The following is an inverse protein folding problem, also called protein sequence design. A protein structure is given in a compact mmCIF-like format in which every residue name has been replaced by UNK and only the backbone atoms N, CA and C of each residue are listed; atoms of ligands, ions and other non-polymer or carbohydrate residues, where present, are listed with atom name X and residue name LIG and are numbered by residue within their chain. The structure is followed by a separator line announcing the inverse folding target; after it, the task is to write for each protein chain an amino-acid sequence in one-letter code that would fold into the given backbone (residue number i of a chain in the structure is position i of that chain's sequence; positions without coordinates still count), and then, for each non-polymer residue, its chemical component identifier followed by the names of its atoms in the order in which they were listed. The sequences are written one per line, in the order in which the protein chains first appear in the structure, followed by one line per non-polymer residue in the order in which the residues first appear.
data_IF_645854532691
#
_entry.id   IF_645854532691
#
_cell.length_a   1.000
_cell.length_b   1.000
_cell.length_c   1.000
_cell.angle_alpha   90.00
_cell.angle_beta   90.00
_cell.angle_gamma   90.00
#
_symmetry.space_group_name_H-M   'P 1'
#
loop_
_entity.id
_entity.type
_entity.pdbx_description
1 polymer ?
#
# COMPACT_ATOMS: atom_id res chain seq x y z
N UNK A 1 -19.75 -17.32 -14.08
CA UNK A 1 -21.33 -16.89 -14.13
C UNK A 1 -21.27 -15.32 -14.68
N UNK A 2 -22.48 -14.97 -15.04
CA UNK A 2 -22.97 -13.18 -15.31
C UNK A 2 -21.72 -12.50 -14.68
N UNK A 3 -21.22 -12.82 -13.66
CA UNK A 3 -20.62 -11.54 -12.13
C UNK A 3 -19.18 -11.42 -13.04
N UNK A 4 -18.55 -12.18 -13.91
CA UNK A 4 -17.59 -11.96 -14.54
C UNK A 4 -17.12 -12.93 -15.62
N UNK A 5 -17.42 -12.16 -16.96
CA UNK A 5 -17.60 -12.50 -18.37
C UNK A 5 -16.49 -11.90 -19.08
N UNK A 6 -16.29 -12.24 -20.30
CA UNK A 6 -15.33 -11.73 -21.45
C UNK A 6 -16.18 -10.83 -22.43
N UNK A 7 -17.49 -10.76 -22.32
CA UNK A 7 -18.06 -10.19 -23.17
C UNK A 7 -19.48 -9.63 -22.24
N UNK A 8 -19.39 -8.64 -21.88
CA UNK A 8 -20.86 -8.03 -21.21
C UNK A 8 -21.53 -6.91 -22.01
N UNK A 9 -22.71 -5.95 -21.15
CA UNK A 9 -23.03 -5.35 -21.51
C UNK A 9 -22.42 -4.11 -20.30
N UNK A 10 -21.87 -2.92 -21.27
CA UNK A 10 -21.41 -1.81 -20.27
C UNK A 10 -22.25 -1.21 -20.65
N UNK A 11 -22.58 0.18 -19.39
CA UNK A 11 -23.01 1.62 -19.61
C UNK A 11 -21.74 2.58 -19.42
N UNK A 12 -21.86 3.13 -20.27
CA UNK A 12 -20.28 4.25 -19.95
C UNK A 12 -20.89 5.75 -20.67
N UNK A 13 -20.81 6.63 -19.88
CA UNK A 13 -20.69 7.61 -19.74
C UNK A 13 -19.80 8.53 -20.08
N UNK A 14 -19.67 9.91 -20.73
CA UNK A 14 -18.49 10.36 -20.79
C UNK A 14 -19.37 12.09 -20.71
N UNK A 15 -18.93 13.01 -19.49
CA UNK A 15 -18.94 14.06 -19.33
C UNK A 15 -17.40 15.40 -19.56
N UNK A 16 -18.09 16.31 -20.57
CA UNK A 16 -17.40 17.21 -20.79
C UNK A 16 -17.52 19.03 -20.52
N UNK A 17 -16.63 19.31 -19.51
CA UNK A 17 -17.30 20.42 -18.69
C UNK A 17 -15.65 21.49 -19.05
N UNK A 18 -16.10 22.72 -18.86
CA UNK A 18 -15.05 23.84 -19.04
C UNK A 18 -14.08 24.21 -17.94
N UNK A 19 -14.25 23.68 -16.83
CA UNK A 19 -13.60 23.85 -15.70
C UNK A 19 -14.10 22.12 -14.22
N UNK A 20 -13.02 22.72 -13.56
CA UNK A 20 -13.38 21.71 -12.67
C UNK A 20 -14.72 21.79 -11.73
N UNK A 21 -15.47 22.87 -11.48
CA UNK A 21 -16.69 23.20 -10.78
C UNK A 21 -17.69 22.59 -11.95
N UNK A 22 -17.61 22.65 -12.76
CA UNK A 22 -18.14 22.12 -13.45
C UNK A 22 -18.14 20.50 -13.93
N UNK A 23 -17.02 19.85 -14.02
CA UNK A 23 -16.91 18.64 -13.93
C UNK A 23 -17.36 18.19 -12.54
N UNK A 24 -17.71 18.57 -11.25
CA UNK A 24 -18.15 18.70 -10.06
C UNK A 24 -19.66 18.10 -10.27
N UNK A 25 -20.09 19.28 -10.82
CA UNK A 25 -22.14 19.17 -10.99
C UNK A 25 -22.18 17.92 -12.15
N UNK A 26 -21.40 17.73 -13.16
CA UNK A 26 -21.62 16.81 -13.81
C UNK A 26 -21.07 15.37 -13.05
N UNK A 27 -20.36 15.40 -12.25
CA UNK A 27 -19.63 14.12 -11.32
C UNK A 27 -21.25 13.89 -10.51
N UNK A 28 -21.70 14.61 -9.52
CA UNK A 28 -22.67 14.78 -8.60
C UNK A 28 -24.23 14.64 -9.23
N UNK A 29 -24.32 14.58 -10.45
CA UNK A 29 -25.45 14.16 -11.08
C UNK A 29 -25.78 12.61 -11.57
N UNK A 30 -24.35 12.61 -12.02
CA UNK A 30 -24.39 10.86 -12.00
C UNK A 30 -24.37 9.83 -11.17
N UNK A 31 -23.66 10.80 -9.39
CA UNK A 31 -23.64 9.91 -8.78
C UNK A 31 -25.38 9.94 -8.43
N UNK A 32 -26.16 10.85 -8.19
CA UNK A 32 -27.57 11.23 -8.04
C UNK A 32 -28.63 10.07 -9.25
N UNK A 33 -27.72 9.91 -10.18
CA UNK A 33 -28.46 9.29 -11.42
C UNK A 33 -28.29 7.69 -11.16
N UNK A 34 -27.21 7.63 -10.34
CA UNK A 34 -26.95 6.20 -10.57
C UNK A 34 -27.64 5.45 -9.22
N UNK A 35 -27.64 6.04 -7.88
CA UNK A 35 -28.64 5.87 -7.10
C UNK A 35 -29.77 5.38 -6.84
N UNK A 36 -30.07 6.93 -8.05
CA UNK A 36 -31.80 6.47 -8.10
C UNK A 36 -31.88 4.92 -9.23
N UNK A 37 -31.18 4.71 -10.14
CA UNK A 37 -30.97 3.45 -11.28
C UNK A 37 -31.52 2.22 -9.92
N UNK A 38 -30.10 2.05 -9.11
CA UNK A 38 -30.11 1.40 -8.22
C UNK A 38 -31.31 1.16 -7.16
N UNK A 39 -32.04 2.19 -6.56
CA UNK A 39 -32.77 1.75 -5.90
C UNK A 39 -33.83 1.88 -6.69
N UNK A 40 -34.30 1.95 -7.95
CA UNK A 40 -35.29 1.25 -8.96
C UNK A 40 -35.00 0.04 -9.33
N UNK A 41 -34.04 -0.67 -9.38
CA UNK A 41 -33.72 -2.31 -9.26
C UNK A 41 -33.93 -2.59 -7.80
N UNK A 42 -33.86 -2.20 -6.71
CA UNK A 42 -34.39 -2.71 -5.48
C UNK A 42 -32.91 -3.32 -4.90
N UNK A 43 -31.85 -2.62 -5.39
CA UNK A 43 -30.35 -2.76 -5.34
C UNK A 43 -29.93 -2.07 -3.89
N UNK A 44 -29.50 -2.52 -2.55
CA UNK A 44 -29.36 -2.06 -1.50
C UNK A 44 -27.25 -1.79 -1.84
N UNK A 45 -27.02 -0.79 -3.10
CA UNK A 45 -25.83 -0.34 -3.45
C UNK A 45 -25.19 0.81 -2.35
N UNK A 46 -23.74 0.30 -1.53
CA UNK A 46 -22.92 1.09 -1.34
C UNK A 46 -21.89 1.91 -1.87
N UNK A 47 -22.23 3.70 -1.93
CA UNK A 47 -21.06 4.15 -1.96
C UNK A 47 -19.93 4.29 -1.42
N UNK A 48 -18.96 4.13 -2.41
CA UNK A 48 -17.35 3.54 -1.90
C UNK A 48 -16.21 4.36 -2.48
N UNK A 49 -15.56 5.18 -1.67
CA UNK A 49 -14.17 5.53 -2.42
C UNK A 49 -13.58 4.61 -2.92
N UNK A 50 -13.13 4.98 -4.31
CA UNK A 50 -12.15 3.90 -4.97
C UNK A 50 -10.99 4.54 -5.52
N UNK A 51 -10.03 3.62 -6.22
CA UNK A 51 -8.80 4.37 -7.00
C UNK A 51 -9.05 4.85 -8.34
N UNK A 52 -8.90 5.73 -8.75
CA UNK A 52 -9.17 6.40 -10.46
C UNK A 52 -8.53 5.54 -11.49
N UNK A 53 -7.30 4.31 -10.95
CA UNK A 53 -7.07 3.89 -11.49
C UNK A 53 -5.87 3.87 -12.81
N UNK A 54 -5.89 4.00 -14.22
CA UNK A 54 -5.35 4.36 -14.92
C UNK A 54 -6.02 5.65 -15.65
N UNK A 55 -7.55 5.60 -15.80
CA UNK A 55 -7.69 6.95 -16.06
C UNK A 55 -7.45 8.28 -15.93
N UNK A 56 -7.37 7.60 -14.68
CA UNK A 56 -6.78 9.49 -13.75
C UNK A 56 -8.24 10.23 -13.14
N UNK A 57 -7.59 11.11 -12.47
CA UNK A 57 -8.24 12.25 -11.73
C UNK A 57 -8.69 12.11 -10.26
N UNK A 58 -9.16 13.03 -9.54
CA UNK A 58 -8.81 12.90 -7.95
C UNK A 58 -10.03 12.11 -7.16
N UNK A 59 -11.37 12.09 -7.45
CA UNK A 59 -12.44 11.08 -6.95
C UNK A 59 -12.94 10.49 -7.89
N UNK A 60 -13.07 9.16 -6.98
CA UNK A 60 -13.63 8.21 -8.37
C UNK A 60 -14.29 7.03 -6.77
N UNK A 61 -15.78 7.39 -7.20
CA UNK A 61 -16.67 6.24 -6.38
C UNK A 61 -16.73 5.11 -6.92
N UNK A 62 -16.71 3.77 -6.43
CA UNK A 62 -17.81 2.49 -7.04
C UNK A 62 -19.36 2.66 -6.16
N UNK A 63 -20.01 1.18 -6.76
CA UNK A 63 -21.48 1.44 -6.39
C UNK A 63 -21.37 -0.32 -6.25
N UNK A 64 -21.07 -0.47 -4.84
CA UNK A 64 -20.88 -1.89 -4.57
C UNK A 64 -22.16 -2.84 -3.39
N UNK A 65 -22.40 -4.01 -3.61
CA UNK A 65 -22.98 -4.59 -3.35
C UNK A 65 -22.44 -5.50 -1.86
N UNK A 66 -23.28 -5.49 -0.96
CA UNK A 66 -22.40 -6.42 0.29
C UNK A 66 -22.73 -7.88 0.19
N UNK A 67 -21.42 -9.00 -0.60
CA UNK A 67 -21.80 -10.12 -0.45
C UNK A 67 -20.90 -10.96 -0.12
N UNK A 68 -20.58 -12.32 0.48
CA UNK A 68 -19.38 -13.05 1.10
C UNK A 68 -19.40 -13.94 -0.44
N UNK A 69 -19.69 -13.54 -1.67
CA UNK A 69 -18.72 -14.39 -2.30
C UNK A 69 -18.26 -13.16 -3.56
N UNK A 70 -18.19 -11.80 -2.56
CA UNK A 70 -17.92 -10.74 -3.43
C UNK A 70 -16.40 -10.61 -3.89
N UNK A 71 -15.49 -9.77 -4.53
CA UNK A 71 -14.30 -10.19 -5.81
C UNK A 71 -13.45 -8.86 -4.99
N UNK A 72 -14.17 -7.76 -4.30
CA UNK A 72 -13.46 -6.72 -3.59
C UNK A 72 -13.96 -6.85 -2.20
N UNK A 73 -12.96 -5.90 -1.58
CA UNK A 73 -13.13 -5.66 -0.51
C UNK A 73 -13.10 -4.43 0.17
N UNK A 74 -14.24 -3.88 0.92
CA UNK A 74 -14.45 -2.85 1.72
C UNK A 74 -13.73 -2.41 2.82
N UNK A 75 -13.26 -1.49 3.24
CA UNK A 75 -13.00 -1.26 4.79
C UNK A 75 -14.13 0.28 4.94
N UNK A 76 -14.56 -0.20 6.18
CA UNK A 76 -16.03 0.69 7.01
C UNK A 76 -15.23 0.74 8.28
N UNK A 77 -15.45 2.41 8.73
CA UNK A 77 -15.49 2.83 9.74
C UNK A 77 -16.84 2.51 10.76
N UNK A 78 -16.74 2.31 11.47
CA UNK A 78 -18.04 1.96 12.61
C UNK A 78 -18.42 3.18 12.86
N UNK A 79 -17.31 4.38 13.76
CA UNK A 79 -17.43 5.79 13.86
C UNK A 79 -18.21 6.60 13.04
N UNK A 80 -17.63 6.63 11.29
CA UNK A 80 -17.90 7.91 10.63
C UNK A 80 -18.40 7.56 9.45
N UNK A 81 -18.60 7.91 8.64
CA UNK A 81 -19.32 8.19 6.97
C UNK A 81 -17.75 7.53 6.14
N UNK A 82 -16.56 6.93 6.63
CA UNK A 82 -15.85 6.36 5.69
C UNK A 82 -16.36 4.99 5.17
N UNK A 83 -15.60 4.72 3.99
CA UNK A 83 -15.81 3.56 3.27
C UNK A 83 -15.37 3.70 1.88
N UNK A 84 -14.10 2.63 2.06
CA UNK A 84 -13.42 3.52 0.88
C UNK A 84 -13.41 1.52 0.42
N UNK A 85 -12.92 1.42 -0.64
CA UNK A 85 -12.49 -0.06 -1.47
C UNK A 85 -10.75 -0.54 -0.75
N UNK A 86 -10.70 -1.40 -0.71
CA UNK A 86 -9.34 -2.28 0.39
C UNK A 86 -8.09 -1.12 -0.79
N UNK A 87 -8.23 -1.21 -2.09
CA UNK A 87 -7.17 -0.89 -2.94
C UNK A 87 -6.94 0.83 -2.59
N UNK A 88 -7.83 1.64 -2.08
CA UNK A 88 -7.56 2.95 -2.02
C UNK A 88 -7.76 3.14 0.07
N UNK A 89 -8.44 2.28 0.78
CA UNK A 89 -8.21 2.29 2.32
C UNK A 89 -7.41 2.72 2.80
N UNK A 90 -7.60 3.92 3.63
CA UNK A 90 -6.32 4.58 4.08
C UNK A 90 -7.01 4.43 6.22
N UNK A 91 -5.45 4.04 6.77
CA UNK A 91 -5.49 3.84 7.99
C UNK A 91 -4.66 4.50 8.71
N UNK A 92 -4.98 4.78 10.03
CA UNK A 92 -3.72 5.58 10.80
C UNK A 92 -3.00 4.88 11.61
N UNK A 93 -1.79 4.90 11.00
CA UNK A 93 -0.41 4.19 11.44
C UNK A 93 -0.22 4.05 13.17
N UNK A 94 -0.22 3.06 13.60
CA UNK A 94 0.53 3.12 15.29
C UNK A 94 1.66 3.90 15.52
N UNK A 95 1.35 5.01 16.11
CA UNK A 95 2.94 5.47 16.83
C UNK A 95 3.56 4.71 17.81
N UNK A 96 4.59 4.19 17.52
CA UNK A 96 5.51 4.26 18.47
C UNK A 96 6.20 4.54 19.56
N UNK A 97 6.29 4.27 20.38
CA UNK A 97 7.28 4.98 21.82
C UNK A 97 8.28 5.71 21.32
N UNK A 98 8.80 7.15 21.73
CA UNK A 98 10.08 7.79 21.33
C UNK A 98 10.86 6.88 21.89
N UNK A 99 12.45 6.70 21.44
CA UNK A 99 13.41 5.76 21.89
C UNK A 99 14.81 6.76 21.53
N UNK A 100 15.93 6.56 22.42
CA UNK A 100 16.59 7.28 22.00
C UNK A 100 17.74 6.46 21.18
N UNK A 101 18.23 7.19 20.02
CA UNK A 101 18.78 6.74 18.59
C UNK A 101 19.95 5.57 19.04
N UNK A 102 20.25 4.52 18.85
CA UNK A 102 20.99 3.60 19.18
C UNK A 102 22.09 3.16 17.83
N UNK A 103 23.52 3.18 17.96
CA UNK A 103 24.56 2.57 16.70
C UNK A 103 23.92 1.56 16.13
N UNK A 104 24.09 1.17 14.88
CA UNK A 104 23.92 0.19 14.54
C UNK A 104 24.43 -0.86 14.20
N UNK A 105 23.73 -2.45 14.51
CA UNK A 105 24.65 -3.89 15.01
C UNK A 105 24.49 -4.56 14.38
N UNK A 106 25.12 -5.38 13.62
CA UNK A 106 24.84 -6.44 12.99
C UNK A 106 24.39 -7.85 13.68
N UNK A 107 23.55 -8.47 13.53
CA UNK A 107 22.96 -9.62 14.26
C UNK A 107 22.84 -10.41 13.03
N UNK A 108 23.62 -12.05 13.30
CA UNK A 108 23.73 -13.20 12.70
C UNK A 108 22.00 -13.57 12.82
N UNK A 109 21.54 -14.63 11.33
CA UNK A 109 20.17 -14.44 11.57
C UNK A 109 19.89 -15.83 10.52
N UNK A 110 21.03 -17.01 10.89
CA UNK A 110 20.59 -18.01 9.88
C UNK A 110 19.73 -18.81 9.78
N UNK A 111 19.28 -18.77 8.48
CA UNK A 111 17.43 -19.26 7.80
C UNK A 111 16.56 -18.78 7.93
N UNK A 112 16.51 -17.56 8.79
CA UNK A 112 15.68 -16.52 8.81
C UNK A 112 15.19 -15.32 7.52
N UNK A 113 14.09 -15.60 6.99
CA UNK A 113 13.63 -14.79 5.73
C UNK A 113 12.51 -14.22 5.75
N UNK A 114 11.61 -14.21 7.16
CA UNK A 114 10.02 -13.83 6.84
C UNK A 114 10.17 -12.94 8.26
N UNK A 115 9.20 -11.79 8.15
CA UNK A 115 9.30 -11.28 9.92
C UNK A 115 8.95 -11.90 11.08
N UNK A 116 8.06 -12.94 10.80
CA UNK A 116 7.42 -13.72 11.61
C UNK A 116 8.59 -14.36 12.50
N UNK A 117 9.73 -14.87 11.65
CA UNK A 117 11.01 -15.62 12.12
C UNK A 117 11.83 -14.72 12.55
N UNK A 118 11.54 -13.56 12.31
CA UNK A 118 12.71 -12.62 12.71
C UNK A 118 12.21 -11.90 13.95
N UNK A 119 10.89 -11.91 14.31
CA UNK A 119 10.71 -10.69 15.35
C UNK A 119 10.64 -12.19 16.44
N UNK A 120 10.06 -13.62 15.96
CA UNK A 120 10.27 -14.68 17.11
C UNK A 120 11.70 -14.75 17.87
N UNK A 121 12.73 -14.76 16.63
CA UNK A 121 14.14 -14.85 16.95
C UNK A 121 14.59 -13.56 17.61
N UNK A 122 14.68 -12.66 17.62
CA UNK A 122 14.97 -11.38 18.01
C UNK A 122 14.08 -11.21 19.49
N UNK A 123 13.07 -11.61 19.71
CA UNK A 123 12.17 -11.17 20.46
C UNK A 123 11.63 -9.99 20.65
N UNK A 124 11.79 -9.18 19.36
CA UNK A 124 11.44 -7.99 19.03
C UNK A 124 9.68 -8.20 18.28
N UNK A 125 8.80 -7.67 18.89
CA UNK A 125 7.30 -6.81 17.71
C UNK A 125 7.94 -6.76 16.28
N UNK A 126 6.48 -7.50 15.55
CA UNK A 126 6.63 -7.09 14.21
C UNK A 126 7.10 -5.59 13.56
N UNK A 127 5.80 -4.84 14.29
CA UNK A 127 6.13 -3.22 14.35
C UNK A 127 7.62 -2.78 14.62
N UNK A 128 8.73 -3.15 15.16
CA UNK A 128 9.88 -2.91 15.35
C UNK A 128 10.50 -3.13 14.34
N UNK A 129 10.30 -4.26 13.20
CA UNK A 129 11.20 -4.74 11.82
C UNK A 129 10.52 -3.72 10.62
N UNK A 130 11.75 -4.07 9.57
CA UNK A 130 11.21 -3.41 8.02
C UNK A 130 11.58 -4.41 7.18
N UNK A 131 10.39 -4.40 6.22
CA UNK A 131 10.66 -5.05 5.22
C UNK A 131 10.95 -4.55 4.02
N UNK A 132 11.41 -5.12 3.04
CA UNK A 132 11.82 -4.46 1.76
C UNK A 132 11.07 -5.52 0.50
N UNK A 133 10.55 -5.30 -0.07
CA UNK A 133 9.68 -5.43 -1.36
C UNK A 133 10.16 -5.20 -2.69
N UNK A 134 10.93 -6.47 -3.57
CA UNK A 134 11.41 -5.54 -5.19
C UNK A 134 10.19 -6.10 -5.97
N UNK A 135 10.67 -4.53 -6.88
CA UNK A 135 9.43 -4.52 -7.83
C UNK A 135 9.78 -3.86 -9.39
N UNK A 136 9.35 -4.28 -9.98
CA UNK A 136 10.10 -4.03 -11.71
C UNK A 136 9.01 -2.94 -11.69
N UNK A 137 8.42 -1.50 -11.94
CA UNK A 137 7.53 -0.51 -12.18
C UNK A 137 8.51 0.07 -13.71
N UNK A 138 7.35 -0.36 -14.62
CA UNK A 138 7.82 0.23 -16.36
C UNK A 138 9.42 -0.32 -16.24
N UNK A 139 9.16 -1.44 -16.54
CA UNK A 139 10.99 -2.07 -16.43
C UNK A 139 12.24 -1.39 -15.48
N UNK A 140 11.81 -0.73 -14.33
CA UNK A 140 12.72 -0.20 -14.22
C UNK A 140 13.00 -0.88 -12.35
N UNK A 141 14.03 -1.28 -11.94
CA UNK A 141 13.51 -1.70 -10.79
C UNK A 141 13.90 -1.08 -9.19
N UNK A 142 12.85 -1.06 -8.72
CA UNK A 142 12.43 -0.31 -7.65
C UNK A 142 12.10 -1.10 -6.05
N UNK A 143 12.70 -0.69 -5.11
CA UNK A 143 12.63 -0.86 -3.84
C UNK A 143 11.41 -0.46 -3.06
N UNK A 144 10.24 -1.22 -2.24
CA UNK A 144 9.67 -0.68 -1.42
C UNK A 144 9.93 -0.71 0.04
N UNK A 145 9.80 -0.14 0.87
CA UNK A 145 10.33 -0.12 2.33
C UNK A 145 9.14 0.01 3.59
N UNK A 146 8.54 -0.54 4.00
CA UNK A 146 7.48 -0.72 5.14
C UNK A 146 8.02 -1.19 6.12
N UNK A 147 7.44 -1.06 7.46
CA UNK A 147 7.07 -1.72 8.62
C UNK A 147 6.61 -3.31 8.42
N UNK A 148 7.69 -3.98 9.10
CA UNK A 148 7.01 -5.45 8.99
C UNK A 148 5.84 -6.16 9.09
N UNK A 149 4.72 -5.98 10.20
CA UNK A 149 3.47 -5.73 10.29
C UNK A 149 2.60 -5.45 9.20
N UNK A 150 2.98 -4.44 8.68
CA UNK A 150 2.11 -3.67 7.24
C UNK A 150 2.30 -4.37 6.36
N UNK A 151 1.02 -4.42 5.14
CA UNK A 151 1.36 -5.04 3.82
C UNK A 151 1.40 -3.72 2.61
N UNK A 152 2.04 -3.93 1.51
CA UNK A 152 2.00 -3.29 0.54
C UNK A 152 1.09 -3.30 -0.43
N UNK A 153 0.82 -1.99 -0.43
CA UNK A 153 -0.75 -1.70 -1.55
C UNK A 153 -0.35 -1.63 -2.55
N UNK A 154 -0.35 -2.87 -3.42
CA UNK A 154 0.36 -2.39 -4.92
C UNK A 154 -0.58 -1.68 -5.64
N UNK A 155 -1.51 -1.39 -5.78
CA UNK A 155 -2.16 -0.14 -6.84
C UNK A 155 -1.76 1.29 -5.63
N UNK A 156 -1.84 1.57 -4.10
CA UNK A 156 -0.85 2.56 -3.94
C UNK A 156 0.27 2.85 -4.37
N UNK A 157 1.27 1.92 -4.06
CA UNK A 157 2.19 1.91 -4.85
C UNK A 157 2.85 2.21 -6.53
N UNK A 158 1.47 1.45 -7.48
CA UNK A 158 1.46 1.92 -8.96
C UNK A 158 1.75 3.22 -9.10
N UNK A 159 0.45 4.00 -8.40
CA UNK A 159 -0.08 5.54 -8.40
C UNK A 159 1.09 6.42 -7.75
N UNK A 160 1.77 6.19 -6.75
CA UNK A 160 2.66 7.12 -6.28
C UNK A 160 3.96 6.99 -7.25
N UNK A 161 4.32 5.72 -7.99
CA UNK A 161 5.55 5.17 -8.84
C UNK A 161 5.30 5.88 -10.38
N UNK A 162 3.73 6.48 -10.66
CA UNK A 162 3.41 6.78 -11.31
C UNK A 162 3.24 5.91 -13.05
N UNK A 163 3.89 4.61 -12.61
CA UNK A 163 3.78 3.52 -13.84
C UNK A 163 2.31 2.35 -14.38
N UNK A 164 2.62 2.30 -15.25
CA UNK A 164 1.44 1.03 -16.00
C UNK A 164 1.78 0.43 -15.61
N UNK A 165 2.64 -0.97 -15.73
CA UNK A 165 2.69 -2.08 -15.06
C UNK A 165 3.63 -2.29 -13.63
N UNK A 166 3.38 -2.85 -13.16
CA UNK A 166 3.84 -3.07 -11.81
C UNK A 166 3.72 -4.49 -11.45
N UNK A 167 5.19 -5.21 -11.36
CA UNK A 167 5.00 -6.64 -10.94
C UNK A 167 6.24 -7.07 -9.93
N UNK A 168 6.12 -7.98 -9.10
CA UNK A 168 6.60 -8.44 -8.18
C UNK A 168 8.43 -8.60 -8.98
N UNK A 169 9.60 -8.42 -8.46
CA UNK A 169 10.95 -8.50 -9.21
C UNK A 169 10.81 -10.13 -9.00
N UNK A 170 11.49 -10.85 -9.69
CA UNK A 170 12.14 -12.32 -9.91
C UNK A 170 13.41 -12.73 -8.71
N UNK A 171 13.82 -13.43 -8.29
CA UNK A 171 15.38 -13.68 -7.56
C UNK A 171 16.67 -13.36 -8.58
N UNK A 172 16.70 -13.64 -9.64
CA UNK A 172 17.60 -13.07 -10.62
C UNK A 172 17.73 -11.39 -10.84
N UNK A 173 16.56 -10.76 -10.98
CA UNK A 173 16.77 -9.22 -10.85
C UNK A 173 17.11 -8.68 -9.00
N UNK A 174 17.02 -9.38 -8.31
CA UNK A 174 17.01 -8.91 -6.83
C UNK A 174 18.84 -9.30 -6.97
N UNK A 175 18.78 -10.46 -7.37
CA UNK A 175 20.39 -10.84 -7.23
C UNK A 175 21.56 -9.68 -8.30
N UNK A 176 20.78 -9.48 -8.81
CA UNK A 176 21.71 -8.32 -10.27
C UNK A 176 22.02 -6.87 -9.39
N UNK A 177 20.71 -6.76 -8.84
CA UNK A 177 20.51 -5.29 -8.13
C UNK A 177 21.83 -5.42 -6.89
N UNK A 178 21.91 -6.72 -6.75
CA UNK A 178 23.08 -6.67 -5.19
C UNK A 178 22.89 -7.11 -3.90
N UNK A 179 21.14 -7.73 -4.16
CA UNK A 179 20.57 -7.48 -2.75
C UNK A 179 20.06 -9.11 -2.40
N UNK A 180 19.82 -9.27 -1.47
CA UNK A 180 19.91 -10.63 -0.58
C UNK A 180 18.18 -10.37 -0.21
N UNK A 181 17.20 -11.18 -1.29
CA UNK A 181 15.81 -11.46 -0.26
C UNK A 181 15.60 -12.23 0.88
N UNK A 182 15.14 -11.57 1.78
CA UNK A 182 14.86 -11.89 3.24
C UNK A 182 15.90 -11.57 3.73
N UNK A 183 16.51 -10.34 3.87
CA UNK A 183 17.74 -9.96 4.67
C UNK A 183 18.49 -8.54 3.60
N UNK A 184 17.10 -8.11 3.03
CA UNK A 184 17.56 -6.73 2.12
C UNK A 184 17.12 -5.87 3.37
N UNK A 185 17.50 -4.04 2.95
CA UNK A 185 17.17 -2.94 3.34
C UNK A 185 17.76 -1.74 2.49
N UNK A 186 17.18 -0.66 2.69
CA UNK A 186 17.97 0.53 1.46
C UNK A 186 19.20 0.82 2.21
N UNK A 187 19.68 0.15 3.22
CA UNK A 187 20.85 0.47 3.88
C UNK A 187 22.31 0.71 3.09
N UNK A 188 23.05 1.37 2.81
CA UNK A 188 23.89 1.24 1.89
C UNK A 188 23.62 1.01 0.36
N UNK A 189 22.24 1.06 -0.17
CA UNK A 189 21.73 0.91 -1.42
C UNK A 189 22.34 2.42 -2.51
N UNK A 190 22.59 2.13 -3.42
CA UNK A 190 22.32 3.65 -4.52
C UNK A 190 22.17 3.28 -5.85
N UNK A 191 21.65 3.98 -6.64
CA UNK A 191 21.24 3.96 -7.90
C UNK A 191 20.02 3.15 -7.99
N UNK A 192 19.10 2.86 -7.14
CA UNK A 192 17.91 1.93 -7.22
C UNK A 192 16.98 3.06 -6.64
N UNK A 193 15.96 3.49 -7.14
CA UNK A 193 14.51 4.01 -6.53
C UNK A 193 13.94 3.64 -5.60
N UNK A 194 13.85 4.03 -4.35
CA UNK A 194 13.52 3.46 -3.10
C UNK A 194 12.43 4.62 -2.48
N UNK A 195 11.35 3.42 -2.35
CA UNK A 195 9.80 4.74 -1.69
C UNK A 195 9.77 3.47 -0.53
N UNK A 196 8.99 4.59 0.13
CA UNK A 196 8.72 4.07 1.70
C UNK A 196 7.46 4.71 1.81
N UNK A 197 7.16 3.44 2.71
CA UNK A 197 5.59 3.85 3.72
C UNK A 197 5.76 4.73 4.51
N UNK A 198 5.04 5.67 4.45
CA UNK A 198 5.30 6.47 5.86
C UNK A 198 5.11 5.96 7.62
N UNK A 199 5.06 4.77 7.44
CA UNK A 199 5.19 3.50 8.85
C UNK A 199 6.55 4.00 9.18
N UNK A 200 7.65 4.24 8.38
CA UNK A 200 9.18 4.21 8.94
C UNK A 200 9.75 5.13 9.68
N UNK A 201 8.32 6.03 9.84
CA UNK A 201 8.52 7.21 10.85
C UNK A 201 7.67 7.30 11.91
N UNK A 202 7.47 5.77 12.38
CA UNK A 202 6.38 5.61 13.32
C UNK A 202 7.24 5.45 14.68
N UNK A 203 8.35 5.16 14.33
CA UNK A 203 9.60 4.99 15.80
C UNK A 203 10.82 5.05 15.50
N UNK A 204 11.58 4.42 16.62
CA UNK A 204 12.68 4.41 15.79
C UNK A 204 13.34 3.14 15.96
N UNK A 205 14.64 2.69 15.81
CA UNK A 205 15.56 1.48 15.85
C UNK A 205 15.15 0.16 15.48
N UNK A 206 14.45 0.20 14.16
CA UNK A 206 13.74 -0.80 13.49
C UNK A 206 15.67 -2.12 13.42
N UNK A 207 14.71 -2.99 13.07
CA UNK A 207 15.83 -4.20 12.61
C UNK A 207 14.60 -4.40 11.08
N UNK A 208 16.15 -4.22 10.24
CA UNK A 208 16.17 -4.58 8.98
C UNK A 208 17.32 -5.21 8.06
N UNK A 209 17.07 -6.00 7.07
CA UNK A 209 18.14 -6.50 6.61
C UNK A 209 19.52 -5.97 6.28
N UNK A 210 20.53 -6.84 6.48
CA UNK A 210 21.95 -6.10 6.45
C UNK A 210 22.77 -6.50 4.79
N UNK A 211 21.26 -6.25 3.74
CA UNK A 211 22.15 -6.82 2.46
C UNK A 211 23.23 -8.00 2.54
N UNK A 212 23.32 -8.49 2.98
CA UNK A 212 24.14 -10.22 3.50
C UNK A 212 23.47 -11.22 3.78
N UNK A 213 23.64 -12.61 2.81
CA UNK A 213 22.69 -13.83 3.70
C UNK A 213 23.33 -13.74 5.21
N UNK A 214 21.74 -14.24 6.09
CA UNK A 214 21.73 -14.95 7.15
C UNK A 214 21.89 -14.03 8.23
N UNK A 215 21.99 -12.42 7.84
CA UNK A 215 21.97 -11.05 8.51
C UNK A 215 21.37 -10.11 8.44
N UNK A 216 20.64 -9.57 9.86
CA UNK A 216 20.03 -8.08 9.80
C UNK A 216 20.65 -7.28 10.70
N UNK A 217 20.81 -6.17 10.67
CA UNK A 217 20.96 -5.19 11.58
C UNK A 217 19.59 -4.72 12.23
N UNK A 218 19.92 -4.22 13.67
CA UNK A 218 19.45 -3.85 14.50
C UNK A 218 19.88 -2.25 15.16
N UNK A 219 18.52 -1.76 15.01
CA UNK A 219 18.83 0.24 14.97
C UNK A 219 18.79 1.05 14.63
N UNK A 220 18.28 0.60 13.14
CA UNK A 220 18.13 1.05 11.52
C UNK A 220 16.92 2.21 12.07
N UNK A 221 17.65 3.38 11.50
CA UNK A 221 16.73 4.47 11.60
C UNK A 221 16.79 5.42 10.50
N UNK A 222 15.80 5.92 10.01
CA UNK A 222 15.62 7.20 8.97
C UNK A 222 15.56 8.43 9.76
N UNK A 223 16.59 9.30 8.99
CA UNK A 223 16.97 9.05 7.85
C UNK A 223 18.15 8.87 8.02
N UNK A 224 18.79 8.33 9.08
CA UNK A 224 20.16 8.59 9.66
C UNK A 224 20.83 7.71 9.15
N UNK A 225 20.60 6.47 8.50
CA UNK A 225 21.11 4.94 7.91
C UNK A 225 21.15 4.88 6.80
N UNK A 226 19.74 5.33 6.01
CA UNK A 226 19.06 5.34 4.85
C UNK A 226 18.20 6.15 4.00
N UNK A 227 18.41 6.42 2.53
CA UNK A 227 17.68 7.45 2.43
C UNK A 227 16.47 6.83 1.26
N UNK A 228 15.34 7.43 1.20
CA UNK A 228 14.51 7.44 0.80
C UNK A 228 13.67 8.24 -0.31
N UNK A 229 12.98 7.88 -1.76
CA UNK A 229 13.02 9.22 -2.69
C UNK A 229 11.73 9.65 -2.90
N UNK A 230 10.99 8.84 -2.21
CA UNK A 230 9.50 8.88 -1.86
C UNK A 230 8.98 8.60 -0.74
N UNK A 231 8.23 9.35 0.37
CA UNK A 231 7.52 8.93 1.23
C UNK A 231 6.26 9.37 1.47
N UNK A 232 5.64 8.13 1.29
CA UNK A 232 3.79 8.00 0.80
C UNK A 232 2.79 6.91 1.39
N UNK A 233 1.98 7.08 1.50
CA UNK A 233 0.85 6.19 2.08
C UNK A 233 0.95 4.75 0.93
N UNK A 234 1.86 3.83 0.85
CA UNK A 234 1.51 2.66 0.32
C UNK A 234 1.17 1.05 1.28
N UNK A 235 0.65 1.69 2.23
CA UNK A 235 -0.02 0.46 3.53
C UNK A 235 -1.15 0.06 2.36
N UNK A 236 -1.63 -1.17 3.15
CA UNK A 236 -2.90 -2.35 2.78
C UNK A 236 -4.13 -1.35 4.60
N UNK A 237 -4.58 -0.81 4.36
CA UNK A 237 -5.54 -0.80 5.68
C UNK A 237 -6.20 -2.02 5.73
N UNK A 238 -6.16 -2.16 7.21
CA UNK A 238 -6.88 -3.84 7.65
C UNK A 238 -8.05 -3.20 8.47
N UNK A 239 -8.57 -4.45 8.71
CA UNK A 239 -9.38 -4.40 9.77
C UNK A 239 -9.03 -4.48 11.52
N UNK A 240 -9.67 -3.19 12.05
CA UNK A 240 -9.14 -2.98 13.64
C UNK A 240 -7.84 -1.73 13.71
N UNK A 241 -7.49 -1.25 12.54
CA UNK A 241 -6.74 0.00 12.28
C UNK A 241 -7.34 1.12 12.93
N UNK A 242 -7.21 2.29 12.98
CA UNK A 242 -7.75 3.70 13.33
C UNK A 242 -8.23 4.48 12.08
N UNK A 243 -9.57 4.76 12.15
CA UNK A 243 -9.71 6.01 11.36
C UNK A 243 -8.85 6.77 10.80
N UNK A 244 -8.45 7.27 9.67
CA UNK A 244 -7.97 8.55 9.47
C UNK A 244 -8.42 9.69 9.60
N UNK A 245 -10.00 9.76 9.57
CA UNK A 245 -11.48 10.33 10.00
C UNK A 245 -11.61 10.61 11.52
N UNK A 246 -10.88 10.28 12.21
CA UNK A 246 -11.39 10.00 13.48
C UNK A 246 -12.63 8.60 14.39
#
# INVERSE_FOLDING_TARGET
GLIRVREFIMKDLYSFDIDEEGLDISYNKMLNAYQNIYARCGLPVLLVEADSGAIGGKDSHEFMITTDTGEDEMIHCPNCDYLANAEKAQSTKEKLPDEELLPLEEVATPGITTIGGLSDFLKVPQNKTLKVVFYIADEEFVIAVIRGDIEINEVKLKNALHCVELRLANEDEVKKAGLVAGSASPIGVSGIKVIADDSITSGANFVAGANKPDTHIKNANYPRDFKIDLITDIAKAKAGEECPRG
#
